data_IF_161240196029
#
_entry.id   IF_161240196029
#
_cell.length_a   1.000
_cell.length_b   1.000
_cell.length_c   1.000
_cell.angle_alpha   90.00
_cell.angle_beta   90.00
_cell.angle_gamma   90.00
#
_symmetry.space_group_name_H-M   'P 1'
#
loop_
_entity.id
_entity.type
_entity.pdbx_description
1 polymer ?
#
# COMPACT_ATOMS: atom_id res chain seq x y z
N UNK A 1 -14.68 58.84 16.97
CA UNK A 1 -13.80 59.34 17.78
C UNK A 1 -12.55 58.69 17.75
N UNK A 2 -11.81 59.11 16.89
CA UNK A 2 -10.47 58.85 16.89
C UNK A 2 -9.86 57.71 16.14
N UNK A 3 -9.67 57.23 14.85
CA UNK A 3 -8.33 57.85 13.87
C UNK A 3 -6.93 56.90 14.24
N UNK A 4 -6.46 56.44 13.29
CA UNK A 4 -5.49 56.20 12.35
C UNK A 4 -3.90 55.80 12.90
N UNK A 5 -2.69 55.89 12.66
CA UNK A 5 -2.83 55.27 10.97
C UNK A 5 -1.66 54.30 10.25
N UNK A 6 -1.86 53.45 9.46
CA UNK A 6 -1.20 53.22 8.61
C UNK A 6 1.03 53.22 8.91
N UNK A 7 1.30 52.15 8.40
CA UNK A 7 3.00 51.53 8.55
C UNK A 7 3.05 51.07 7.23
N UNK A 8 3.15 51.09 6.36
CA UNK A 8 4.33 50.37 5.26
C UNK A 8 4.66 48.37 4.94
N UNK A 9 4.06 48.85 3.46
CA UNK A 9 5.01 47.62 2.46
C UNK A 9 6.84 47.93 2.89
N UNK A 10 6.80 46.32 2.40
CA UNK A 10 8.11 46.60 1.58
C UNK A 10 7.90 45.18 0.46
N UNK A 11 8.23 45.77 -0.78
CA UNK A 11 8.55 44.99 -1.69
C UNK A 11 9.88 44.59 -2.13
N UNK A 12 9.72 42.90 -2.52
CA UNK A 12 10.88 42.35 -3.02
C UNK A 12 10.72 41.44 -4.20
N UNK A 13 10.89 41.76 -5.66
CA UNK A 13 12.06 41.70 -6.16
C UNK A 13 12.21 40.54 -7.34
N UNK A 14 11.33 40.07 -8.02
CA UNK A 14 11.78 39.21 -9.26
C UNK A 14 12.89 39.42 -9.76
N UNK A 15 13.75 38.30 -10.41
CA UNK A 15 14.92 38.81 -11.14
C UNK A 15 14.78 37.94 -11.82
N UNK A 16 14.31 38.20 -13.28
CA UNK A 16 14.45 37.46 -14.88
C UNK A 16 15.51 37.90 -15.07
N UNK A 17 16.17 36.87 -15.54
CA UNK A 17 17.39 37.04 -16.69
C UNK A 17 16.80 37.03 -17.83
N UNK A 18 16.74 37.37 -18.66
CA UNK A 18 16.60 37.50 -20.32
C UNK A 18 18.17 37.46 -20.70
N UNK A 19 17.69 36.92 -22.06
CA UNK A 19 18.97 36.54 -22.83
C UNK A 19 18.63 37.16 -24.58
N UNK A 20 20.00 38.24 -24.57
CA UNK A 20 19.53 38.92 -25.43
C UNK A 20 20.82 38.30 -26.48
N UNK A 21 20.71 38.05 -27.64
CA UNK A 21 21.91 38.59 -28.72
C UNK A 21 21.85 39.50 -28.99
N UNK A 22 23.14 40.34 -28.91
CA UNK A 22 23.29 41.06 -30.18
C UNK A 22 24.17 40.85 -30.92
N UNK A 23 23.96 40.74 -32.11
CA UNK A 23 25.03 40.70 -33.70
C UNK A 23 25.64 42.26 -34.10
N UNK A 24 26.47 42.34 -34.22
CA UNK A 24 27.61 43.34 -34.44
C UNK A 24 28.75 43.09 -35.43
N UNK A 25 28.42 43.49 -36.57
CA UNK A 25 29.07 43.39 -37.85
C UNK A 25 30.32 44.89 -37.26
N UNK A 26 31.82 44.53 -37.65
CA UNK A 26 32.46 45.51 -37.31
C UNK A 26 33.89 44.96 -37.95
N UNK A 27 34.14 45.55 -39.57
CA UNK A 27 35.24 46.14 -40.34
C UNK A 27 36.51 45.77 -39.86
N UNK A 28 37.32 45.19 -40.93
CA UNK A 28 38.48 44.50 -41.17
C UNK A 28 40.00 45.58 -41.07
N UNK A 29 40.95 45.58 -40.13
CA UNK A 29 41.94 46.23 -39.97
C UNK A 29 43.14 45.06 -40.05
N UNK A 30 44.30 45.59 -40.75
CA UNK A 30 44.97 44.65 -40.90
C UNK A 30 46.30 44.70 -39.68
N UNK A 31 46.52 43.89 -39.29
CA UNK A 31 47.29 43.80 -38.12
C UNK A 31 49.04 43.00 -38.64
N UNK A 32 49.67 43.55 -38.40
CA UNK A 32 50.85 43.05 -38.76
C UNK A 32 51.59 41.70 -38.18
N UNK A 33 51.84 40.77 -39.25
CA UNK A 33 52.49 39.70 -38.03
C UNK A 33 53.27 39.60 -37.36
N UNK A 34 53.09 39.31 -35.96
CA UNK A 34 53.90 39.08 -35.02
C UNK A 34 54.66 37.96 -35.10
N UNK A 35 55.83 36.93 -35.21
CA UNK A 35 56.31 35.71 -35.54
C UNK A 35 56.18 35.35 -33.78
N UNK A 36 55.08 34.25 -33.22
CA UNK A 36 55.49 33.96 -32.59
C UNK A 36 56.67 33.18 -32.09
N UNK A 37 57.38 33.24 -30.93
CA UNK A 37 58.67 32.33 -30.45
C UNK A 37 58.13 30.73 -30.62
N UNK A 38 58.60 29.31 -31.13
CA UNK A 38 58.38 28.42 -31.61
C UNK A 38 58.07 27.85 -29.99
N UNK A 39 56.73 26.89 -29.90
CA UNK A 39 56.17 26.57 -28.57
C UNK A 39 57.22 25.63 -28.07
N UNK A 40 58.03 25.38 -26.95
CA UNK A 40 58.99 24.64 -26.41
C UNK A 40 58.29 22.99 -26.61
N UNK A 41 59.29 21.95 -27.32
CA UNK A 41 58.67 20.42 -28.05
C UNK A 41 58.40 20.26 -26.52
N UNK A 42 56.87 19.52 -26.42
CA UNK A 42 56.59 18.64 -25.67
C UNK A 42 57.71 17.34 -25.17
N UNK A 43 58.67 17.35 -24.53
CA UNK A 43 59.02 16.62 -23.82
C UNK A 43 58.35 14.79 -23.76
N UNK A 44 58.67 14.06 -24.54
CA UNK A 44 58.14 12.75 -24.28
C UNK A 44 57.95 12.07 -22.98
N UNK A 45 56.63 11.94 -23.10
CA UNK A 45 56.18 11.83 -21.41
C UNK A 45 57.09 9.91 -21.61
N UNK A 46 57.74 10.28 -20.36
CA UNK A 46 58.29 8.49 -20.29
C UNK A 46 56.81 7.30 -20.51
N UNK A 47 57.20 6.51 -21.25
CA UNK A 47 56.07 5.34 -21.66
C UNK A 47 55.89 4.99 -19.77
N UNK A 48 54.74 5.23 -19.14
CA UNK A 48 54.22 4.50 -18.01
C UNK A 48 54.61 3.25 -18.29
N UNK A 49 55.62 3.11 -17.67
CA UNK A 49 55.81 1.06 -17.15
C UNK A 49 54.90 0.56 -16.71
N UNK A 50 54.01 0.05 -17.69
CA UNK A 50 52.86 -1.06 -17.41
C UNK A 50 53.13 -1.89 -17.05
N UNK A 51 53.50 -2.27 -15.34
CA UNK A 51 53.95 -3.12 -14.31
C UNK A 51 53.22 -4.83 -15.27
N UNK A 52 53.95 -5.51 -15.79
CA UNK A 52 53.04 -6.62 -16.26
C UNK A 52 53.16 -7.60 -14.44
N UNK A 53 51.95 -8.40 -14.28
CA UNK A 53 51.74 -9.20 -13.12
C UNK A 53 52.65 -10.59 -12.86
N UNK A 54 53.32 -10.49 -12.23
CA UNK A 54 54.00 -11.43 -11.82
C UNK A 54 53.91 -12.61 -11.14
N UNK A 55 53.24 -12.65 -10.25
CA UNK A 55 52.62 -13.24 -9.20
C UNK A 55 51.50 -12.21 -8.40
N UNK A 56 50.95 -13.52 -7.79
CA UNK A 56 49.40 -12.70 -6.99
C UNK A 56 49.77 -13.53 -5.57
N UNK A 57 50.03 -13.14 -4.35
CA UNK A 57 49.84 -13.04 -3.49
C UNK A 57 48.50 -12.79 -2.43
N UNK A 58 48.02 -14.09 -1.87
CA UNK A 58 46.97 -13.32 -0.95
C UNK A 58 47.47 -13.49 0.60
N UNK A 59 47.13 -12.44 1.25
CA UNK A 59 47.34 -12.63 2.72
C UNK A 59 46.43 -12.15 3.68
N UNK A 60 46.44 -12.58 5.03
CA UNK A 60 45.76 -12.31 6.13
C UNK A 60 44.19 -13.43 5.69
N UNK A 61 44.23 -14.41 5.42
CA UNK A 61 43.30 -15.20 5.34
C UNK A 61 43.48 -16.64 6.42
N UNK A 62 42.35 -16.44 6.89
CA UNK A 62 42.27 -17.61 8.35
C UNK A 62 41.38 -18.90 8.23
N UNK A 63 40.22 -18.79 7.42
CA UNK A 63 39.65 -20.08 7.27
C UNK A 63 39.37 -20.05 5.65
N UNK A 64 39.68 -19.22 4.90
CA UNK A 64 39.99 -19.50 3.59
C UNK A 64 41.09 -19.71 2.59
N UNK A 65 41.49 -20.47 1.66
CA UNK A 65 42.75 -20.93 1.54
C UNK A 65 42.86 -19.92 0.12
N UNK A 66 44.12 -19.40 0.06
CA UNK A 66 44.41 -18.11 -0.82
C UNK A 66 44.09 -18.72 -2.06
N UNK A 67 44.01 -19.67 -2.68
CA UNK A 67 44.12 -19.96 -3.84
C UNK A 67 42.40 -19.72 -4.14
N UNK A 68 41.20 -19.90 -3.08
CA UNK A 68 39.77 -19.63 -3.12
C UNK A 68 39.85 -18.20 -3.55
N UNK A 69 40.68 -17.58 -2.70
CA UNK A 69 40.40 -15.80 -2.99
C UNK A 69 40.53 -15.64 -3.98
N UNK A 70 42.05 -16.21 -4.93
CA UNK A 70 42.50 -15.82 -6.05
C UNK A 70 41.41 -16.39 -6.84
N UNK A 71 40.74 -17.33 -6.80
CA UNK A 71 39.52 -17.79 -8.09
C UNK A 71 38.35 -16.56 -7.88
N UNK A 72 38.00 -16.41 -7.07
CA UNK A 72 37.31 -15.06 -7.50
C UNK A 72 37.35 -14.09 -7.91
N UNK A 73 38.74 -13.80 -8.25
CA UNK A 73 38.85 -12.44 -9.36
C UNK A 73 39.41 -12.65 -10.39
N UNK A 74 39.61 -11.54 -11.25
CA UNK A 74 39.78 -11.81 -12.96
C UNK A 74 40.96 -11.72 -12.95
N UNK A 75 42.14 -11.35 -11.77
CA UNK A 75 43.47 -10.86 -12.52
C UNK A 75 44.03 -12.52 -12.64
N UNK A 76 45.30 -12.15 -13.41
CA UNK A 76 45.77 -13.41 -13.65
C UNK A 76 47.43 -12.94 -14.31
N UNK A 77 48.26 -13.64 -13.63
CA UNK A 77 49.77 -13.82 -13.86
C UNK A 77 49.86 -13.70 -15.56
N UNK A 78 50.98 -12.46 -15.98
CA UNK A 78 50.75 -12.29 -17.03
C UNK A 78 49.89 -10.96 -18.04
N UNK A 79 48.99 -10.76 -17.10
CA UNK A 79 48.52 -9.46 -17.56
C UNK A 79 49.31 -7.96 -17.08
N UNK A 80 48.93 -7.08 -17.77
CA UNK A 80 49.07 -5.91 -17.77
C UNK A 80 48.84 -5.60 -16.33
N UNK A 81 49.49 -4.62 -15.30
CA UNK A 81 48.46 -4.54 -14.38
C UNK A 81 47.81 -2.85 -14.63
N UNK A 82 46.72 -2.33 -14.40
CA UNK A 82 45.99 -1.44 -14.49
C UNK A 82 45.29 -1.28 -13.15
N UNK A 83 44.97 -0.19 -13.29
CA UNK A 83 44.06 0.82 -11.45
C UNK A 83 42.64 0.22 -11.90
N UNK A 84 42.38 0.02 -13.03
CA UNK A 84 41.00 -0.49 -13.35
C UNK A 84 40.65 -1.93 -13.43
N UNK A 85 42.00 -3.14 -13.47
CA UNK A 85 41.85 -4.31 -13.27
C UNK A 85 41.62 -4.31 -11.87
N UNK A 86 42.49 -3.79 -10.70
CA UNK A 86 43.01 -3.74 -10.02
C UNK A 86 41.24 -3.62 -8.54
N UNK A 87 40.43 -2.21 -9.14
CA UNK A 87 39.17 -1.80 -8.74
C UNK A 87 38.03 -2.87 -8.87
N UNK A 88 38.40 -3.85 -10.02
CA UNK A 88 37.73 -4.79 -10.75
C UNK A 88 37.46 -5.77 -9.34
N UNK A 89 39.41 -6.04 -9.27
CA UNK A 89 39.56 -6.86 -8.53
C UNK A 89 38.66 -6.90 -6.81
N UNK A 90 38.83 -6.13 -6.12
CA UNK A 90 38.22 -5.58 -5.19
C UNK A 90 36.65 -5.51 -4.94
N UNK A 91 36.01 -5.01 -6.11
CA UNK A 91 34.32 -4.80 -6.61
C UNK A 91 33.97 -6.70 -6.14
N UNK A 92 34.92 -7.55 -7.07
CA UNK A 92 34.57 -8.86 -7.02
C UNK A 92 34.95 -9.60 -5.79
N UNK A 93 35.74 -9.21 -5.03
CA UNK A 93 36.09 -10.11 -3.28
C UNK A 93 35.06 -9.11 -2.75
N UNK A 94 34.43 -7.63 -2.70
CA UNK A 94 33.21 -7.55 -1.73
C UNK A 94 32.08 -7.98 -1.83
N UNK A 95 32.11 -8.15 -3.64
CA UNK A 95 30.63 -9.00 -3.93
C UNK A 95 30.62 -9.91 -3.60
N UNK A 96 31.52 -10.65 -2.98
CA UNK A 96 30.67 -12.03 -2.40
C UNK A 96 30.92 -11.95 -1.06
N UNK A 97 30.46 -10.71 -0.43
CA UNK A 97 30.11 -10.48 1.06
C UNK A 97 31.08 -11.82 2.51
N UNK A 98 32.17 -11.89 1.75
CA UNK A 98 33.19 -12.99 2.48
C UNK A 98 34.22 -12.33 3.30
N UNK A 99 34.23 -10.72 2.72
CA UNK A 99 35.45 -10.49 3.57
C UNK A 99 35.09 -8.73 4.09
N UNK A 100 35.22 -8.35 5.12
CA UNK A 100 35.39 -7.12 6.43
C UNK A 100 36.08 -5.95 5.35
N UNK A 101 37.44 -6.98 4.94
CA UNK A 101 37.95 -5.44 4.22
C UNK A 101 39.49 -6.23 3.05
N UNK A 102 39.32 -5.32 2.26
CA UNK A 102 40.04 -6.25 1.30
C UNK A 102 41.22 -4.76 0.22
N UNK A 103 42.41 -4.95 0.49
CA UNK A 103 43.29 -4.27 -0.13
C UNK A 103 44.24 -4.84 -0.99
N UNK A 104 44.21 -3.79 -2.20
CA UNK A 104 44.90 -4.79 -3.58
C UNK A 104 45.91 -4.00 -3.89
N UNK A 105 47.54 -4.43 -3.83
CA UNK A 105 48.55 -3.47 -3.81
C UNK A 105 49.58 -3.83 -4.60
N UNK A 106 50.25 -3.21 -5.63
CA UNK A 106 51.26 -3.70 -6.90
C UNK A 106 52.97 -3.08 -6.13
N UNK A 107 53.82 -4.04 -6.50
CA UNK A 107 54.69 -3.69 -6.10
C UNK A 107 55.77 -4.20 -6.46
N UNK A 108 56.24 -3.66 -8.36
CA UNK A 108 56.56 -4.07 -9.35
C UNK A 108 56.36 -5.06 -9.92
N UNK A 109 54.72 -5.25 -10.16
CA UNK A 109 54.12 -6.74 -10.85
C UNK A 109 53.81 -7.87 -9.70
N UNK A 110 54.67 -7.68 -8.11
CA UNK A 110 54.29 -8.29 -7.30
C UNK A 110 53.04 -8.07 -6.97
N UNK A 111 52.00 -8.78 -6.78
CA UNK A 111 50.61 -8.40 -6.64
C UNK A 111 50.29 -8.97 -5.08
N UNK A 112 50.08 -8.17 -3.90
CA UNK A 112 49.44 -9.01 -2.48
C UNK A 112 47.85 -7.98 -2.60
N UNK A 113 47.25 -9.32 -1.85
CA UNK A 113 45.75 -9.26 -1.90
C UNK A 113 45.75 -9.23 -0.63
N UNK A 114 45.66 -8.06 0.31
CA UNK A 114 45.04 -7.81 1.55
C UNK A 114 43.73 -8.31 2.25
N UNK A 115 43.23 -9.62 2.76
CA UNK A 115 41.77 -9.46 2.86
C UNK A 115 41.91 -9.81 4.35
N UNK A 116 40.85 -9.29 5.06
CA UNK A 116 40.21 -9.62 6.50
C UNK A 116 38.92 -10.18 6.35
N UNK A 117 38.39 -11.20 6.64
CA UNK A 117 37.58 -11.92 6.51
C UNK A 117 36.44 -11.67 7.61
N UNK A 118 35.48 -11.51 7.49
CA UNK A 118 34.27 -11.51 7.85
C UNK A 118 33.62 -13.02 8.79
N UNK A 119 33.42 -12.03 10.02
CA UNK A 119 33.50 -13.53 11.25
C UNK A 119 32.20 -14.38 10.68
N UNK A 120 32.11 -15.65 11.58
CA UNK A 120 31.12 -16.64 11.30
C UNK A 120 30.01 -16.35 12.81
N UNK A 121 28.51 -16.11 12.28
CA UNK A 121 27.91 -15.70 13.27
C UNK A 121 27.61 -17.17 14.23
N UNK A 122 27.75 -16.81 15.19
CA UNK A 122 27.96 -17.60 16.71
C UNK A 122 26.34 -18.00 17.05
N UNK A 123 25.42 -16.74 17.52
CA UNK A 123 24.42 -17.05 17.73
C UNK A 123 23.69 -15.88 17.80
N UNK A 124 22.52 -15.34 17.56
CA UNK A 124 21.73 -14.51 17.23
C UNK A 124 21.09 -14.24 18.66
N UNK A 125 21.06 -13.08 19.13
CA UNK A 125 20.12 -12.85 20.57
C UNK A 125 19.07 -11.62 19.96
N UNK A 126 17.91 -11.94 20.99
CA UNK A 126 17.10 -10.88 21.06
C UNK A 126 16.96 -10.19 22.55
N UNK A 127 16.89 -8.96 22.68
CA UNK A 127 16.90 -7.98 23.76
C UNK A 127 15.92 -6.83 23.63
N UNK A 128 15.19 -7.06 24.56
CA UNK A 128 13.88 -5.84 25.35
C UNK A 128 12.62 -5.90 24.19
N UNK A 129 12.96 -6.80 23.28
CA UNK A 129 11.17 -7.48 23.10
C UNK A 129 10.48 -7.84 23.91
N UNK A 130 9.97 -7.33 24.75
CA UNK A 130 8.77 -7.42 25.57
C UNK A 130 6.97 -7.67 25.36
N UNK A 131 6.93 -7.10 24.55
CA UNK A 131 5.64 -7.27 23.90
C UNK A 131 5.55 -8.26 22.32
N UNK A 132 5.81 -8.21 21.59
CA UNK A 132 6.54 -9.26 20.76
C UNK A 132 7.80 -10.63 21.32
N UNK A 133 6.77 -11.97 20.80
CA UNK A 133 7.91 -12.93 21.68
C UNK A 133 8.76 -13.15 20.51
N UNK A 134 9.88 -13.65 20.54
CA UNK A 134 11.25 -14.68 19.94
C UNK A 134 10.30 -15.04 18.87
N UNK A 135 9.30 -16.38 18.99
CA UNK A 135 8.53 -17.09 18.21
C UNK A 135 7.86 -16.33 16.79
N UNK A 136 7.70 -14.74 17.05
CA UNK A 136 7.46 -14.51 15.95
C UNK A 136 8.51 -13.26 15.47
N UNK A 137 9.37 -12.74 15.69
CA UNK A 137 10.33 -12.32 15.65
C UNK A 137 11.46 -13.21 14.70
N UNK A 138 11.94 -14.64 15.19
CA UNK A 138 12.72 -15.37 14.57
C UNK A 138 12.51 -15.82 13.46
N UNK A 139 11.28 -16.19 12.68
CA UNK A 139 10.86 -16.35 11.03
C UNK A 139 11.17 -14.89 10.47
N UNK A 140 11.08 -13.54 10.76
CA UNK A 140 11.17 -12.20 10.25
C UNK A 140 13.23 -12.36 10.49
N UNK A 141 14.33 -12.97 10.72
CA UNK A 141 15.56 -12.89 10.48
C UNK A 141 16.25 -14.12 9.39
N UNK A 142 16.40 -13.96 8.88
CA UNK A 142 17.20 -14.21 7.67
C UNK A 142 19.14 -15.06 7.87
N UNK A 143 19.38 -14.17 8.94
CA UNK A 143 20.49 -14.49 9.06
C UNK A 143 20.56 -15.94 10.01
N UNK A 144 21.18 -16.62 9.95
CA UNK A 144 21.27 -18.24 11.01
C UNK A 144 22.72 -18.19 11.65
N UNK A 145 22.53 -18.66 12.59
CA UNK A 145 24.30 -19.22 13.17
C UNK A 145 24.90 -20.13 11.96
N UNK A 146 26.21 -19.74 12.31
CA UNK A 146 27.28 -20.76 11.19
C UNK A 146 27.04 -19.98 9.92
N UNK A 147 26.75 -18.90 9.87
CA UNK A 147 26.57 -18.10 8.63
C UNK A 147 27.49 -17.27 8.65
N UNK A 148 28.18 -16.38 7.64
CA UNK A 148 29.15 -15.78 7.20
C UNK A 148 28.27 -14.29 7.67
N UNK A 149 28.96 -13.26 8.85
CA UNK A 149 28.26 -12.21 8.97
C UNK A 149 28.38 -11.29 7.75
N UNK A 150 27.15 -10.52 7.21
CA UNK A 150 27.39 -10.02 6.52
C UNK A 150 26.51 -8.11 7.00
N UNK A 151 26.95 -6.74 7.01
CA UNK A 151 26.18 -5.97 7.57
C UNK A 151 25.28 -5.65 6.83
N UNK A 152 25.27 -5.89 5.41
CA UNK A 152 24.17 -5.92 4.18
C UNK A 152 22.49 -6.68 4.92
N UNK A 153 23.28 -8.13 5.35
CA UNK A 153 21.78 -9.10 5.72
C UNK A 153 21.67 -8.45 7.42
N UNK A 154 22.48 -8.02 7.62
CA UNK A 154 22.18 -7.47 9.39
C UNK A 154 21.10 -6.36 9.04
N UNK A 155 21.75 -5.07 8.34
CA UNK A 155 20.69 -4.34 7.82
C UNK A 155 19.21 -4.73 7.21
N UNK A 156 18.96 -5.65 6.44
CA UNK A 156 18.05 -6.61 6.12
C UNK A 156 17.25 -6.74 7.15
N UNK A 157 17.46 -7.77 8.43
CA UNK A 157 17.00 -8.68 9.38
C UNK A 157 16.56 -7.36 10.36
N UNK A 158 16.99 -6.06 10.35
CA UNK A 158 16.51 -4.80 11.25
C UNK A 158 15.75 -4.54 10.49
N UNK A 159 15.79 -3.79 9.52
CA UNK A 159 14.64 -3.56 8.70
C UNK A 159 13.20 -4.28 9.06
N UNK A 160 13.43 -5.58 8.48
CA UNK A 160 12.67 -6.44 8.73
C UNK A 160 11.57 -6.92 10.47
N UNK A 161 12.43 -6.92 10.95
CA UNK A 161 12.23 -6.63 12.92
C UNK A 161 11.51 -5.25 12.66
N UNK A 162 11.76 -4.12 12.26
CA UNK A 162 10.88 -3.15 12.46
C UNK A 162 9.67 -2.91 11.65
N UNK A 163 9.49 -3.66 10.42
CA UNK A 163 8.31 -3.65 9.30
C UNK A 163 7.43 -4.42 10.49
N UNK A 164 7.57 -5.69 11.23
CA UNK A 164 7.05 -6.38 12.02
C UNK A 164 6.30 -5.52 12.98
N UNK A 165 7.30 -4.36 13.93
CA UNK A 165 6.69 -3.40 15.11
C UNK A 165 5.70 -2.99 14.31
N UNK A 166 5.74 -2.51 13.35
CA UNK A 166 4.87 -1.25 12.52
C UNK A 166 3.83 -2.02 12.42
N UNK A 167 3.54 -3.17 12.11
CA UNK A 167 2.20 -4.45 11.38
C UNK A 167 1.90 -4.40 12.73
N UNK A 168 2.59 -4.18 13.48
CA UNK A 168 1.41 -4.34 15.48
C UNK A 168 1.50 -2.50 15.77
N UNK A 169 1.91 -1.63 15.17
CA UNK A 169 1.43 -0.44 15.71
C UNK A 169 2.51 -0.08 16.79
N UNK A 170 3.57 -0.25 16.35
CA UNK A 170 4.59 0.32 16.83
C UNK A 170 5.68 1.13 16.14
N UNK A 171 5.16 2.28 15.30
CA UNK A 171 6.12 3.15 14.26
C UNK A 171 7.28 3.36 15.14
N UNK A 172 6.81 3.70 16.31
CA UNK A 172 8.93 4.09 17.46
C UNK A 172 9.49 2.94 17.53
N UNK A 173 9.23 1.71 17.24
CA UNK A 173 10.03 1.21 17.31
C UNK A 173 11.52 1.09 16.99
N UNK A 174 12.58 0.30 17.64
CA UNK A 174 14.02 1.19 17.01
C UNK A 174 14.76 -0.32 17.24
N UNK A 175 15.48 -1.00 16.32
CA UNK A 175 16.16 -2.02 16.69
C UNK A 175 17.88 -1.65 16.20
N UNK A 176 18.35 -1.98 17.20
CA UNK A 176 20.00 -1.32 16.96
C UNK A 176 20.69 -2.87 17.39
N UNK A 177 21.49 -3.39 15.91
CA UNK A 177 22.49 -4.79 16.09
C UNK A 177 23.64 -4.58 16.51
N UNK A 178 23.93 -5.11 17.70
CA UNK A 178 25.52 -5.07 18.60
C UNK A 178 26.17 -6.22 18.55
N UNK A 179 27.26 -6.17 17.90
CA UNK A 179 28.39 -6.93 17.88
C UNK A 179 29.44 -7.56 18.95
N UNK A 180 29.27 -8.68 19.26
CA UNK A 180 29.96 -9.21 20.22
C UNK A 180 30.84 -10.30 19.45
N UNK A 181 32.06 -9.79 19.62
CA UNK A 181 33.10 -10.43 19.11
C UNK A 181 33.81 -11.40 20.39
N UNK A 182 33.95 -12.64 19.45
CA UNK A 182 34.51 -13.75 19.86
C UNK A 182 35.74 -14.35 19.35
N UNK A 183 36.61 -15.37 20.05
CA UNK A 183 37.70 -15.84 20.07
C UNK A 183 37.42 -16.73 18.32
N UNK A 184 38.62 -16.89 17.60
CA UNK A 184 38.13 -18.05 16.54
C UNK A 184 37.43 -17.04 15.08
N UNK A 185 37.44 -15.79 15.81
CA UNK A 185 36.77 -14.90 13.93
C UNK A 185 34.79 -14.84 14.21
N UNK A 186 34.46 -15.07 15.39
CA UNK A 186 33.03 -15.54 15.87
C UNK A 186 32.38 -14.54 16.01
N UNK A 187 31.20 -14.14 15.66
CA UNK A 187 30.47 -12.99 16.49
C UNK A 187 28.97 -13.22 17.26
N UNK A 188 28.57 -13.07 18.09
CA UNK A 188 27.61 -13.09 18.41
C UNK A 188 26.48 -11.62 17.71
N UNK A 189 25.42 -11.93 17.57
CA UNK A 189 24.73 -10.65 16.99
C UNK A 189 23.44 -10.31 18.13
N UNK A 190 23.21 -9.39 19.04
CA UNK A 190 22.61 -8.90 19.87
C UNK A 190 21.45 -7.84 18.94
N UNK A 191 20.38 -8.05 18.80
CA UNK A 191 19.35 -6.86 18.31
C UNK A 191 18.73 -6.29 19.31
N UNK A 192 19.15 -5.60 19.99
CA UNK A 192 18.72 -4.56 21.26
C UNK A 192 17.27 -3.63 20.65
N UNK A 193 15.96 -4.35 21.10
CA UNK A 193 14.69 -3.70 20.33
C UNK A 193 14.37 -2.51 22.01
N UNK A 194 13.91 -1.70 21.33
CA UNK A 194 13.14 -0.51 22.01
C UNK A 194 11.94 -0.57 21.42
N UNK A 195 10.79 -1.34 22.00
CA UNK A 195 9.60 -1.37 20.95
C UNK A 195 8.55 -0.03 20.80
N UNK A 196 8.69 1.05 21.68
CA UNK A 196 8.10 2.05 22.07
C UNK A 196 6.27 1.67 22.36
N UNK A 197 5.60 2.86 22.28
CA UNK A 197 4.17 2.66 22.60
C UNK A 197 3.44 2.40 21.40
N UNK A 198 2.11 2.12 21.07
CA UNK A 198 1.17 1.72 20.60
C UNK A 198 1.22 3.45 19.65
N UNK A 199 1.17 3.65 18.34
CA UNK A 199 1.11 4.96 17.98
C UNK A 199 -0.43 5.36 17.89
N UNK A 200 -1.05 6.06 18.05
CA UNK A 200 -2.46 6.22 17.91
C UNK A 200 -2.10 7.97 16.81
N UNK A 201 -3.76 7.58 16.88
CA UNK A 201 -4.12 8.63 15.80
C UNK A 201 -4.65 10.06 16.71
N UNK A 202 -3.45 11.10 17.07
CA UNK A 202 -3.44 12.51 17.96
C UNK A 202 -4.60 13.36 17.13
N UNK A 203 -4.62 13.88 16.17
CA UNK A 203 -5.50 14.48 15.43
C UNK A 203 -5.80 14.25 13.66
N UNK A 204 -7.16 14.50 13.59
CA UNK A 204 -7.50 14.44 12.29
C UNK A 204 -7.97 15.18 12.02
N UNK A 205 -7.51 15.65 10.36
CA UNK A 205 -7.39 17.31 10.12
C UNK A 205 -8.82 16.97 8.28
N UNK A 206 -9.55 17.61 8.26
CA UNK A 206 -10.53 17.47 7.46
C UNK A 206 -10.28 18.91 6.31
N UNK A 207 -9.76 18.93 5.19
CA UNK A 207 -9.47 20.47 4.39
C UNK A 207 -10.36 20.97 3.26
N UNK A 208 -11.46 21.58 2.90
CA UNK A 208 -12.56 22.21 2.30
C UNK A 208 -13.86 21.49 2.69
N UNK A 209 -13.75 20.97 3.40
CA UNK A 209 -15.47 20.37 4.07
C UNK A 209 -16.19 22.05 4.32
N UNK A 210 -17.11 22.55 3.25
CA UNK A 210 -17.42 23.62 3.86
C UNK A 210 -18.84 23.69 4.47
N UNK A 211 -19.80 22.62 4.25
CA UNK A 211 -21.10 22.10 4.51
C UNK A 211 -21.45 21.19 5.60
N UNK A 212 -20.03 20.40 5.86
CA UNK A 212 -20.48 19.81 6.94
C UNK A 212 -18.98 20.26 8.19
N UNK A 213 -19.13 20.46 9.48
CA UNK A 213 -18.14 20.15 10.13
C UNK A 213 -17.20 18.94 10.67
N UNK A 214 -16.31 19.57 10.75
CA UNK A 214 -15.32 18.51 11.20
C UNK A 214 -15.72 17.32 12.28
N UNK A 215 -16.60 17.95 12.98
CA UNK A 215 -16.86 17.05 14.33
C UNK A 215 -17.90 16.16 13.62
N UNK A 216 -18.84 16.38 12.65
CA UNK A 216 -19.84 15.37 11.56
C UNK A 216 -19.05 14.43 10.84
N UNK A 217 -18.26 15.12 10.09
CA UNK A 217 -17.60 14.15 9.07
C UNK A 217 -16.50 13.23 10.35
N UNK A 218 -15.85 13.19 11.18
CA UNK A 218 -15.21 12.48 12.19
C UNK A 218 -16.12 11.44 12.99
N UNK A 219 -17.38 11.74 13.02
CA UNK A 219 -18.53 11.03 13.66
C UNK A 219 -18.29 9.71 12.41
N UNK A 220 -18.62 10.37 11.54
CA UNK A 220 -18.96 9.18 10.39
C UNK A 220 -17.42 8.07 10.43
N UNK A 221 -16.41 8.60 10.20
CA UNK A 221 -15.29 7.44 10.16
C UNK A 221 -15.03 6.88 11.39
N UNK A 222 -14.46 5.54 11.07
CA UNK A 222 -14.45 4.41 11.61
C UNK A 222 -12.93 5.04 12.85
N UNK A 223 -11.89 5.61 11.95
CA UNK A 223 -10.21 5.95 13.24
C UNK A 223 -10.99 7.07 13.79
N UNK A 224 -10.60 7.26 15.37
CA UNK A 224 -11.00 8.14 16.23
C UNK A 224 -10.03 8.73 16.64
N UNK A 225 -10.20 10.37 16.88
CA UNK A 225 -9.03 10.25 17.71
C UNK A 225 -8.83 9.90 19.36
N UNK A 226 -7.42 10.15 19.48
CA UNK A 226 -7.01 9.51 21.03
C UNK A 226 -7.23 10.68 22.01
N UNK A 227 -8.15 10.65 22.33
CA UNK A 227 -8.51 11.90 23.63
C UNK A 227 -8.31 10.86 25.21
N UNK A 228 -7.96 11.95 26.09
CA UNK A 228 -7.50 11.57 27.87
C UNK A 228 -8.91 10.39 28.24
N UNK A 229 -9.78 10.28 27.82
CA UNK A 229 -11.41 9.95 28.29
C UNK A 229 -11.73 8.79 27.36
N UNK A 230 -10.82 8.18 26.29
CA UNK A 230 -11.36 7.15 25.38
C UNK A 230 -9.72 6.19 25.75
N UNK A 231 -9.53 5.79 26.56
CA UNK A 231 -8.80 4.67 26.96
C UNK A 231 -8.62 3.03 25.98
N UNK A 232 -9.93 2.66 26.18
CA UNK A 232 -10.36 1.67 26.04
C UNK A 232 -10.82 1.42 24.56
N UNK A 233 -10.75 3.07 23.68
CA UNK A 233 -11.35 2.65 22.42
C UNK A 233 -10.20 2.00 21.47
N UNK A 234 -10.52 0.99 20.89
CA UNK A 234 -9.54 0.00 19.81
C UNK A 234 -9.65 1.36 18.08
N UNK A 235 -10.14 1.85 18.01
CA UNK A 235 -10.04 2.92 16.93
C UNK A 235 -9.38 4.11 17.17
N UNK A 236 -8.24 4.60 18.16
CA UNK A 236 -7.55 5.52 18.50
C UNK A 236 -6.21 5.03 18.12
N UNK A 237 -5.68 3.99 17.05
CA UNK A 237 -4.35 3.55 17.09
C UNK A 237 -4.49 3.72 15.11
N UNK A 238 -3.52 4.13 14.81
CA UNK A 238 -3.10 4.25 13.19
C UNK A 238 -3.04 3.02 12.82
N UNK A 239 -4.08 3.04 11.82
CA UNK A 239 -3.90 1.92 10.52
C UNK A 239 -4.12 2.04 9.09
N UNK A 240 -3.37 1.70 8.29
CA UNK A 240 -3.66 2.07 6.97
C UNK A 240 -4.66 1.82 6.25
N UNK A 241 -5.25 0.58 6.76
CA UNK A 241 -6.68 -0.22 5.78
C UNK A 241 -7.64 0.61 6.60
N UNK A 242 -7.89 1.12 7.74
CA UNK A 242 -9.01 2.02 8.48
C UNK A 242 -8.95 3.35 7.89
N UNK A 243 -7.80 3.85 7.27
CA UNK A 243 -7.58 5.39 6.23
C UNK A 243 -8.18 5.20 5.06
N UNK A 244 -8.35 4.18 4.33
CA UNK A 244 -9.01 4.11 3.15
C UNK A 244 -10.54 3.43 3.33
N UNK A 245 -10.40 2.63 4.48
CA UNK A 245 -11.84 2.54 4.46
C UNK A 245 -12.63 3.86 4.68
N UNK A 246 -12.10 4.41 5.89
CA UNK A 246 -12.78 6.23 6.35
C UNK A 246 -12.52 7.09 4.94
N UNK A 247 -12.15 7.39 3.99
CA UNK A 247 -12.51 7.84 2.59
C UNK A 247 -13.40 7.33 2.29
N UNK A 248 -13.70 5.69 1.87
CA UNK A 248 -14.66 5.26 1.68
C UNK A 248 -16.21 6.23 1.95
N UNK A 249 -16.23 5.83 3.37
CA UNK A 249 -16.96 6.23 4.68
C UNK A 249 -17.60 7.76 4.43
N UNK A 250 -16.56 8.56 3.92
CA UNK A 250 -17.05 10.16 4.04
C UNK A 250 -17.38 9.89 2.65
N UNK A 251 -17.12 9.47 1.45
CA UNK A 251 -17.82 9.26 0.33
C UNK A 251 -19.46 9.02 0.50
N UNK A 252 -19.44 7.68 0.85
CA UNK A 252 -20.71 7.35 1.48
C UNK A 252 -21.26 8.23 1.49
N UNK A 253 -20.69 8.95 2.71
CA UNK A 253 -21.51 10.04 3.41
C UNK A 253 -22.37 11.29 2.81
N UNK A 254 -21.51 11.82 2.23
CA UNK A 254 -21.57 12.83 0.80
C UNK A 254 -22.46 12.23 -0.16
N UNK A 255 -22.33 11.42 -0.51
CA UNK A 255 -23.15 10.73 -1.63
C UNK A 255 -24.50 10.91 -0.94
N UNK A 256 -24.83 9.92 0.43
CA UNK A 256 -26.32 10.17 0.81
C UNK A 256 -27.08 11.49 1.47
N UNK A 257 -25.65 12.27 1.33
CA UNK A 257 -26.51 13.88 1.45
C UNK A 257 -26.83 15.02 0.26
N UNK A 258 -26.87 14.22 -1.19
CA UNK A 258 -26.71 14.61 -2.46
C UNK A 258 -24.82 14.98 -3.10
N UNK A 259 -24.21 15.26 -2.60
CA UNK A 259 -22.65 15.81 -2.98
C UNK A 259 -22.22 14.81 -3.69
N UNK A 260 -23.20 14.57 -5.23
CA UNK A 260 -22.69 13.11 -6.25
C UNK A 260 -20.91 13.65 -6.81
N UNK A 261 -20.56 14.71 -7.09
CA UNK A 261 -19.26 15.02 -7.09
C UNK A 261 -18.19 15.17 -6.34
N UNK A 262 -18.25 14.42 -4.94
CA UNK A 262 -17.72 14.34 -3.94
C UNK A 262 -16.61 13.86 -3.68
N UNK A 263 -14.97 14.04 -3.89
CA UNK A 263 -13.93 13.40 -3.52
C UNK A 263 -12.86 13.92 -2.72
N UNK A 264 -12.40 12.43 -2.23
CA UNK A 264 -11.29 12.73 -1.96
C UNK A 264 -9.98 12.87 -2.33
N UNK A 265 -9.25 14.27 -2.50
CA UNK A 265 -8.01 14.72 -2.89
C UNK A 265 -7.07 13.95 -2.80
N UNK A 266 -6.83 14.04 -1.40
CA UNK A 266 -5.91 13.21 -0.22
C UNK A 266 -6.13 12.61 0.62
N UNK A 267 -5.47 11.73 1.23
CA UNK A 267 -5.25 11.20 3.02
C UNK A 267 -4.07 10.90 2.96
N UNK A 268 -3.19 11.65 3.78
CA UNK A 268 -1.98 11.95 4.56
C UNK A 268 -1.98 11.55 5.84
N UNK A 269 -1.31 10.51 6.49
CA UNK A 269 -0.80 10.75 7.73
C UNK A 269 0.55 10.63 7.88
N UNK A 270 0.79 11.30 8.93
CA UNK A 270 2.42 11.81 8.82
C UNK A 270 2.45 11.05 10.72
N UNK A 271 3.61 11.21 10.63
CA UNK A 271 4.63 10.98 12.27
C UNK A 271 4.63 12.03 12.64
N UNK A 272 4.32 12.12 13.92
CA UNK A 272 4.58 13.20 14.85
C UNK A 272 6.66 13.72 14.91
N UNK A 273 6.73 14.47 15.25
CA UNK A 273 8.23 14.45 15.33
C UNK A 273 8.93 14.05 16.55
N UNK A 274 8.24 13.26 17.16
CA UNK A 274 8.34 12.58 18.34
C UNK A 274 8.40 11.26 18.11
N UNK A 275 8.00 10.67 17.27
CA UNK A 275 7.59 9.69 16.18
C UNK A 275 6.22 8.63 17.02
N UNK A 276 5.93 8.98 17.81
CA UNK A 276 4.82 8.15 19.15
C UNK A 276 3.97 7.82 18.31
N UNK A 277 3.01 9.30 17.61
CA UNK A 277 1.64 9.65 17.09
C UNK A 277 1.47 10.06 15.33
N UNK A 278 0.30 9.36 15.08
CA UNK A 278 -0.29 10.46 13.75
C UNK A 278 -0.74 11.22 13.82
N UNK A 279 -0.67 12.32 12.63
CA UNK A 279 -2.19 13.24 12.48
C UNK A 279 -2.18 13.20 10.92
N UNK A 280 -3.75 12.72 10.89
CA UNK A 280 -3.91 12.66 9.63
C UNK A 280 -4.49 13.55 8.77
N UNK A 281 -4.36 13.91 7.62
CA UNK A 281 -5.03 15.29 7.09
C UNK A 281 -5.54 14.49 5.84
N UNK A 282 -7.28 15.02 5.81
CA UNK A 282 -7.98 14.17 4.48
C UNK A 282 -7.95 15.83 3.92
N UNK A 283 -7.95 16.08 2.34
CA UNK A 283 -8.32 17.00 1.71
C UNK A 283 -9.31 16.19 0.87
N UNK A 284 -10.50 17.45 1.08
CA UNK A 284 -11.86 17.10 0.06
C UNK A 284 -12.04 18.12 -0.81
N UNK A 285 -12.61 17.42 -2.03
CA UNK A 285 -13.97 18.58 -2.70
C UNK A 285 -15.41 18.15 -2.10
N UNK A 286 -15.81 19.00 -2.17
CA UNK A 286 -17.38 18.69 -1.74
C UNK A 286 -18.25 18.24 -2.89
N UNK A 287 -18.27 19.56 -4.07
CA UNK A 287 -18.81 19.95 -5.14
C UNK A 287 -20.09 20.68 -5.08
N UNK A 288 -21.04 20.03 -6.17
CA UNK A 288 -22.45 20.99 -5.82
C UNK A 288 -23.59 19.33 -5.55
N UNK A 289 -24.68 19.65 -4.58
CA UNK A 289 -25.75 19.23 -4.18
C UNK A 289 -26.89 19.42 -5.01
N UNK A 290 -26.46 17.55 -5.88
CA UNK A 290 -27.46 17.14 -6.31
C UNK A 290 -28.87 16.90 -6.12
N UNK A 291 -30.08 17.30 -6.80
CA UNK A 291 -31.35 16.91 -6.42
C UNK A 291 -31.89 15.54 -7.66
N UNK A 292 -32.77 14.70 -7.61
CA UNK A 292 -33.10 13.51 -8.28
C UNK A 292 -33.93 14.43 -9.46
N UNK A 293 -33.58 13.92 -10.76
CA UNK A 293 -34.02 14.66 -12.10
C UNK A 293 -35.29 13.11 -12.77
N UNK A 294 -35.26 12.69 -13.57
CA UNK A 294 -36.00 12.08 -13.44
C UNK A 294 -35.89 10.22 -13.31
N UNK A 295 -36.68 9.86 -12.74
CA UNK A 295 -36.35 8.60 -12.46
C UNK A 295 -37.36 7.48 -12.85
N UNK A 296 -36.82 6.52 -13.39
CA UNK A 296 -38.02 5.80 -14.08
C UNK A 296 -37.10 3.93 -13.80
N UNK A 297 -38.09 2.55 -14.22
CA UNK A 297 -37.90 1.69 -14.44
C UNK A 297 -37.76 1.04 -15.73
N UNK A 298 -36.57 0.70 -16.15
CA UNK A 298 -36.79 -0.34 -17.78
C UNK A 298 -36.97 -1.43 -17.95
N UNK A 299 -37.30 -2.10 -18.14
CA UNK A 299 -37.58 -4.08 -17.95
C UNK A 299 -37.33 -4.33 -19.66
N UNK A 300 -36.55 -5.66 -19.59
CA UNK A 300 -37.05 -6.07 -20.93
C UNK A 300 -37.44 -7.39 -20.30
N UNK A 301 -37.70 -7.48 -18.98
CA UNK A 301 -38.58 -9.31 -18.49
C UNK A 301 -39.96 -8.64 -18.86
N UNK A 302 -40.65 -9.72 -19.55
CA UNK A 302 -42.24 -9.56 -20.36
C UNK A 302 -43.16 -9.82 -18.98
N UNK A 303 -42.65 -10.13 -17.54
CA UNK A 303 -43.77 -10.06 -16.74
C UNK A 303 -43.38 -9.08 -15.70
N UNK A 304 -42.52 -7.98 -15.91
CA UNK A 304 -42.38 -6.54 -15.06
C UNK A 304 -43.08 -5.53 -16.00
N UNK A 305 -43.90 -5.08 -15.15
CA UNK A 305 -44.37 -3.80 -15.67
C UNK A 305 -43.96 -2.78 -15.36
N UNK A 306 -42.61 -2.07 -15.95
CA UNK A 306 -42.35 -0.92 -15.79
C UNK A 306 -42.70 0.20 -15.25
N UNK A 307 -43.91 0.83 -15.79
CA UNK A 307 -44.64 1.76 -15.61
C UNK A 307 -45.56 1.54 -14.03
N UNK A 308 -45.84 0.64 -13.76
CA UNK A 308 -46.67 0.64 -12.24
C UNK A 308 -44.89 0.20 -11.36
N UNK A 309 -44.06 -0.34 -11.21
CA UNK A 309 -42.68 -0.62 -10.88
C UNK A 309 -42.03 1.39 -10.73
N UNK A 310 -42.39 1.86 -11.73
CA UNK A 310 -41.84 3.13 -11.42
C UNK A 310 -42.31 4.36 -10.57
N UNK A 311 -43.82 3.83 -10.43
CA UNK A 311 -44.89 4.71 -9.57
C UNK A 311 -44.78 3.84 -8.11
N UNK A 312 -44.04 3.38 -7.68
CA UNK A 312 -44.06 2.40 -6.74
C UNK A 312 -42.76 2.70 -5.74
N UNK A 313 -41.34 3.61 -6.77
CA UNK A 313 -40.38 4.45 -6.45
C UNK A 313 -39.96 5.00 -5.29
N UNK A 314 -39.61 4.95 -4.21
CA UNK A 314 -39.65 5.72 -3.36
C UNK A 314 -38.88 7.63 -3.68
N UNK A 315 -37.98 7.44 -4.18
CA UNK A 315 -37.25 8.71 -5.04
C UNK A 315 -38.21 9.25 -5.59
N UNK A 316 -38.37 10.60 -5.79
CA UNK A 316 -39.23 11.68 -6.16
C UNK A 316 -38.26 13.13 -6.97
N UNK A 317 -38.45 12.92 -8.49
CA UNK A 317 -38.20 14.17 -8.85
C UNK A 317 -38.08 15.34 -7.97
N UNK A 318 -37.19 16.07 -7.67
CA UNK A 318 -36.90 17.26 -6.88
C UNK A 318 -36.03 16.86 -5.74
N UNK A 319 -36.82 15.65 -4.99
CA UNK A 319 -36.10 15.24 -4.09
C UNK A 319 -33.97 15.71 -3.90
N UNK A 320 -33.77 15.50 -2.53
CA UNK A 320 -32.33 15.31 -2.66
C UNK A 320 -31.89 14.72 -3.36
N UNK A 321 -30.76 14.23 -3.88
CA UNK A 321 -30.02 12.75 -4.40
C UNK A 321 -29.68 12.09 -2.94
N UNK A 322 -29.81 10.69 -3.01
CA UNK A 322 -29.40 10.30 -2.36
C UNK A 322 -28.92 8.37 -2.32
N UNK A 323 -27.26 8.43 -2.45
CA UNK A 323 -27.30 7.23 -3.22
C UNK A 323 -27.36 5.49 -2.69
N UNK A 324 -27.60 5.90 -1.18
CA UNK A 324 -27.95 4.80 -0.58
C UNK A 324 -29.72 4.52 -0.67
N UNK A 325 -30.44 5.59 -0.69
CA UNK A 325 -31.98 5.32 -1.77
C UNK A 325 -31.72 4.19 -3.18
N UNK A 326 -30.69 4.54 -3.79
CA UNK A 326 -30.37 3.78 -5.30
C UNK A 326 -30.27 2.61 -5.19
N UNK A 327 -29.18 2.30 -4.11
CA UNK A 327 -28.70 0.95 -3.63
C UNK A 327 -30.06 0.22 -3.44
N UNK A 328 -31.03 0.99 -2.32
CA UNK A 328 -32.02 -0.06 -1.60
C UNK A 328 -32.91 0.15 -2.82
N UNK A 329 -32.95 0.27 -3.90
CA UNK A 329 -33.97 -0.11 -4.81
C UNK A 329 -33.36 -0.90 -5.86
N UNK A 330 -31.99 -0.81 -6.25
CA UNK A 330 -31.34 -1.77 -7.04
C UNK A 330 -32.38 -3.04 -6.41
N UNK A 331 -31.78 -3.23 -4.89
CA UNK A 331 -31.99 -4.39 -4.05
C UNK A 331 -33.30 -4.81 -4.13
N UNK A 332 -34.11 -3.72 -4.01
CA UNK A 332 -35.74 -4.21 -4.13
C UNK A 332 -36.44 -4.51 -5.44
N UNK A 333 -35.55 -4.03 -6.34
CA UNK A 333 -35.91 -4.41 -7.67
C UNK A 333 -35.64 -5.42 -7.92
N UNK A 334 -34.70 -6.47 -7.62
CA UNK A 334 -33.49 -7.49 -7.86
C UNK A 334 -34.36 -8.50 -7.01
N UNK A 335 -34.44 -8.01 -5.44
CA UNK A 335 -35.76 -9.03 -4.80
C UNK A 335 -37.11 -9.09 -5.08
N UNK A 336 -37.60 -8.29 -5.81
CA UNK A 336 -38.95 -8.74 -6.94
C UNK A 336 -38.52 -8.95 -8.17
N UNK A 337 -37.34 -8.86 -8.51
CA UNK A 337 -37.69 -10.22 -10.06
C UNK A 337 -37.33 -11.20 -9.72
N UNK A 338 -36.42 -11.83 -8.58
CA UNK A 338 -36.26 -12.92 -7.49
C UNK A 338 -38.10 -13.44 -7.02
N UNK A 339 -39.19 -12.52 -6.74
CA UNK A 339 -40.15 -13.47 -6.67
C UNK A 339 -40.99 -13.59 -8.10
N UNK A 340 -40.36 -13.38 -9.02
CA UNK A 340 -41.26 -13.95 -10.67
C UNK A 340 -39.92 -14.75 -11.05
N UNK A 341 -39.12 -15.75 -9.95
CA UNK A 341 -37.88 -16.77 -10.33
C UNK A 341 -36.97 -16.47 -11.31
N UNK A 342 -36.50 -15.04 -11.79
CA UNK A 342 -35.46 -14.04 -12.03
C UNK A 342 -34.26 -14.29 -11.02
N UNK A 343 -33.81 -15.35 -10.21
CA UNK A 343 -33.20 -15.34 -9.10
C UNK A 343 -31.86 -14.53 -9.53
N UNK A 344 -31.06 -14.00 -10.55
CA UNK A 344 -30.17 -13.45 -11.02
C UNK A 344 -30.02 -12.38 -11.78
N UNK A 345 -31.72 -11.63 -11.61
CA UNK A 345 -31.75 -10.32 -12.39
C UNK A 345 -30.92 -9.08 -12.02
N UNK A 346 -30.03 -8.65 -13.39
CA UNK A 346 -29.23 -7.79 -13.05
C UNK A 346 -29.72 -6.49 -13.08
N UNK A 347 -29.76 -5.42 -12.43
CA UNK A 347 -30.72 -4.59 -12.01
C UNK A 347 -28.94 -3.06 -11.81
N UNK A 348 -29.18 -2.58 -13.06
CA UNK A 348 -28.42 -1.54 -13.50
C UNK A 348 -28.70 -0.09 -13.39
N UNK A 349 -28.99 0.44 -12.60
CA UNK A 349 -29.05 1.93 -12.47
C UNK A 349 -27.69 2.95 -13.46
N UNK A 350 -28.62 3.40 -14.44
CA UNK A 350 -27.63 4.35 -15.25
C UNK A 350 -28.29 6.16 -15.00
N UNK A 351 -27.28 6.42 -14.85
CA UNK A 351 -26.94 8.18 -14.33
C UNK A 351 -27.14 8.70 -15.01
N UNK A 352 -27.51 10.15 -15.22
CA UNK A 352 -27.99 10.98 -16.07
C UNK A 352 -27.47 12.21 -15.86
N UNK A 353 -26.34 12.74 -15.59
CA UNK A 353 -26.10 13.63 -14.41
C UNK A 353 -26.56 14.96 -15.38
N UNK A 354 -27.02 16.14 -15.37
CA UNK A 354 -26.98 17.29 -15.73
C UNK A 354 -26.47 18.41 -14.74
N UNK A 355 -25.24 18.90 -15.28
CA UNK A 355 -24.34 19.96 -14.40
C UNK A 355 -25.20 21.31 -14.16
N UNK A 356 -25.81 21.62 -15.01
CA UNK A 356 -26.35 22.98 -15.62
C UNK A 356 -27.53 23.35 -14.62
N UNK A 357 -28.64 22.95 -14.68
CA UNK A 357 -29.91 22.07 -13.58
C UNK A 357 -29.62 21.34 -12.08
N UNK A 358 -28.29 20.49 -11.64
CA UNK A 358 -27.85 20.37 -10.69
C UNK A 358 -28.86 19.09 -10.82
N UNK A 359 -29.25 18.48 -11.54
CA UNK A 359 -30.07 16.86 -11.02
C UNK A 359 -29.66 16.02 -12.03
N UNK A 360 -29.89 14.85 -11.25
CA UNK A 360 -29.63 13.63 -11.73
C UNK A 360 -30.50 12.50 -11.76
N UNK A 361 -30.86 12.20 -13.02
CA UNK A 361 -31.64 11.48 -13.53
C UNK A 361 -31.18 10.06 -13.76
N UNK A 362 -32.37 8.94 -13.21
CA UNK A 362 -31.69 7.56 -13.22
C UNK A 362 -32.63 6.75 -13.09
N UNK A 363 -32.05 5.80 -14.39
CA UNK A 363 -33.20 4.60 -15.62
C UNK A 363 -32.66 3.70 -14.44
N UNK A 364 -33.20 2.83 -14.36
CA UNK A 364 -32.94 1.37 -13.97
C UNK A 364 -33.02 0.58 -14.82
N UNK A 365 -32.21 -0.04 -15.10
CA UNK A 365 -32.57 -1.20 -16.05
C UNK A 365 -32.03 -2.61 -15.78
N UNK A 366 -33.64 -3.17 -16.14
CA UNK A 366 -33.42 -4.35 -15.64
C UNK A 366 -33.51 -5.25 -16.77
N UNK A 367 -32.18 -6.28 -16.81
CA UNK A 367 -32.11 -6.78 -17.57
C UNK A 367 -32.50 -8.40 -17.38
N UNK A 368 -33.02 -8.91 -18.51
CA UNK A 368 -33.52 -10.03 -19.02
C UNK A 368 -32.66 -11.06 -18.32
N UNK A 369 -33.05 -12.16 -17.30
CA UNK A 369 -32.05 -13.22 -17.11
C UNK A 369 -32.79 -14.60 -16.76
N UNK A 370 -32.47 -15.35 -17.42
CA UNK A 370 -33.12 -17.27 -17.30
C UNK A 370 -33.58 -17.10 -15.84
N UNK A 371 -34.89 -17.84 -15.96
CA UNK A 371 -35.22 -18.33 -15.08
C UNK A 371 -34.42 -19.62 -14.01
N UNK A 372 -34.34 -19.34 -12.79
CA UNK A 372 -33.14 -20.82 -12.58
C UNK A 372 -34.33 -21.39 -11.36
N UNK A 373 -34.07 -22.48 -11.18
CA UNK A 373 -34.59 -23.63 -10.64
C UNK A 373 -33.78 -24.32 -8.89
N UNK A 374 -34.42 -24.53 -8.27
CA UNK A 374 -33.85 -25.60 -6.69
C UNK A 374 -33.82 -26.91 -7.33
N UNK A 375 -32.83 -27.20 -7.59
CA UNK A 375 -32.25 -28.72 -8.00
C UNK A 375 -32.46 -29.67 -6.88
N UNK A 376 -31.54 -29.43 -5.69
CA UNK A 376 -31.68 -30.00 -4.79
C UNK A 376 -31.28 -28.81 -3.85
N UNK A 377 -31.30 -29.60 -2.44
CA UNK A 377 -31.12 -28.51 -0.93
C UNK A 377 -30.24 -29.36 0.17
N UNK A 378 -29.43 -29.04 0.26
CA UNK A 378 -28.17 -29.62 0.48
C UNK A 378 -27.86 -28.87 1.91
N UNK A 379 -28.58 -30.14 3.42
CA UNK A 379 -28.88 -29.67 4.37
C UNK A 379 -26.86 -30.33 5.43
N UNK A 380 -26.32 -29.66 5.44
CA UNK A 380 -24.35 -30.03 6.04
C UNK A 380 -24.57 -29.39 7.98
N UNK A 381 -23.80 -30.53 8.10
CA UNK A 381 -23.72 -30.04 9.72
C UNK A 381 -24.50 -30.29 10.80
N UNK A 382 -25.73 -30.73 10.55
CA UNK A 382 -26.50 -31.45 11.40
C UNK A 382 -26.39 -32.46 12.11
N UNK A 383 -25.30 -32.46 12.77
CA UNK A 383 -24.37 -33.63 13.43
C UNK A 383 -25.80 -34.26 14.85
N UNK A 384 -26.06 -33.27 15.10
CA UNK A 384 -27.65 -33.87 16.37
C UNK A 384 -29.11 -33.57 16.14
N UNK A 385 -29.71 -32.68 14.85
CA UNK A 385 -30.79 -32.40 14.36
C UNK A 385 -30.98 -33.19 13.34
N UNK A 386 -31.95 -34.07 13.28
CA UNK A 386 -32.43 -34.34 12.12
C UNK A 386 -32.99 -33.84 11.25
N UNK A 387 -32.37 -33.96 9.78
CA UNK A 387 -32.63 -33.19 8.62
C UNK A 387 -34.26 -32.97 7.90
N UNK A 388 -35.27 -33.61 8.82
CA UNK A 388 -36.46 -33.30 8.39
C UNK A 388 -36.99 -32.22 9.15
N UNK A 389 -36.37 -32.29 10.35
CA UNK A 389 -36.35 -30.96 11.11
C UNK A 389 -36.37 -29.71 10.40
N UNK A 390 -35.13 -29.36 9.60
CA UNK A 390 -34.38 -28.22 9.33
C UNK A 390 -35.55 -27.99 7.40
N UNK A 391 -35.78 -29.24 6.87
CA UNK A 391 -36.36 -29.26 5.78
C UNK A 391 -37.88 -28.66 6.01
N UNK A 392 -38.45 -29.10 7.12
CA UNK A 392 -39.60 -28.51 7.43
C UNK A 392 -39.81 -26.91 7.68
N UNK A 393 -38.57 -26.34 7.39
CA UNK A 393 -38.64 -24.76 7.68
C UNK A 393 -38.44 -24.17 6.44
N UNK A 394 -37.76 -24.99 5.64
CA UNK A 394 -37.89 -23.91 3.80
C UNK A 394 -39.33 -23.73 3.68
N UNK A 395 -39.27 -22.53 2.18
CA UNK A 395 -40.51 -22.24 1.86
C UNK A 395 -40.22 -22.42 0.41
N UNK A 396 -39.21 -23.03 0.29
CA UNK A 396 -38.74 -23.73 -1.43
C UNK A 396 -38.52 -24.87 -1.52
N UNK A 397 -39.35 -26.05 -2.45
CA UNK A 397 -39.17 -26.59 -2.47
C UNK A 397 -38.06 -27.26 -4.01
N UNK A 398 -37.44 -28.44 -4.16
CA UNK A 398 -36.60 -28.69 -4.98
C UNK A 398 -38.05 -28.79 -6.33
N UNK A 399 -37.16 -28.26 -7.23
CA UNK A 399 -37.86 -27.98 -8.31
C UNK A 399 -38.90 -26.62 -8.56
N UNK A 400 -38.89 -25.60 -7.37
CA UNK A 400 -39.36 -24.37 -7.49
C UNK A 400 -38.63 -23.50 -7.73
N UNK A 401 -39.11 -22.40 -8.18
CA UNK A 401 -38.39 -21.40 -8.97
C UNK A 401 -37.74 -20.82 -8.07
N UNK A 402 -36.30 -20.33 -8.22
CA UNK A 402 -35.64 -19.86 -6.91
C UNK A 402 -36.02 -18.33 -7.10
N UNK A 403 -36.01 -18.69 -5.14
CA UNK A 403 -36.12 -17.31 -4.44
C UNK A 403 -35.31 -16.70 -3.52
N UNK A 404 -34.84 -15.97 -3.75
CA UNK A 404 -33.60 -15.08 -2.91
C UNK A 404 -34.09 -14.70 -1.19
N UNK A 405 -35.48 -14.07 -1.12
CA UNK A 405 -36.30 -13.74 -0.11
C UNK A 405 -36.85 -14.67 0.32
N UNK A 406 -37.49 -16.25 -0.08
CA UNK A 406 -37.69 -17.06 0.61
C UNK A 406 -36.52 -17.72 1.31
N UNK A 407 -35.42 -17.68 0.37
CA UNK A 407 -34.01 -18.51 1.00
C UNK A 407 -33.82 -17.46 2.40
N UNK A 408 -33.82 -16.65 2.29
CA UNK A 408 -33.50 -15.45 3.33
C UNK A 408 -34.33 -15.54 4.74
N UNK A 409 -35.82 -16.15 4.50
CA UNK A 409 -36.93 -16.17 5.36
C UNK A 409 -36.78 -17.63 6.43
N UNK A 410 -36.26 -18.22 4.97
CA UNK A 410 -35.55 -19.99 5.80
C UNK A 410 -34.41 -19.91 6.05
N UNK A 411 -33.54 -19.19 6.03
CA UNK A 411 -32.52 -19.07 6.83
C UNK A 411 -33.01 -18.38 9.12
N UNK A 412 -33.61 -17.39 8.61
CA UNK A 412 -34.44 -16.59 9.71
C UNK A 412 -35.06 -17.64 10.43
N UNK A 413 -35.41 -18.43 9.90
CA UNK A 413 -36.80 -19.71 10.72
C UNK A 413 -35.68 -20.76 11.52
N UNK A 414 -34.96 -20.96 10.25
CA UNK A 414 -33.87 -22.19 11.08
C UNK A 414 -32.80 -21.98 12.25
N UNK A 415 -32.74 -19.79 12.37
CA UNK A 415 -31.96 -19.37 13.12
C UNK A 415 -32.79 -19.51 14.49
N UNK A 416 -34.20 -19.28 14.35
CA UNK A 416 -35.13 -18.74 15.09
C UNK A 416 -35.12 -19.86 15.89
N UNK A 417 -34.91 -21.51 15.89
CA UNK A 417 -35.14 -22.46 16.67
C UNK A 417 -34.30 -22.64 17.39
N UNK A 418 -33.32 -22.12 17.35
CA UNK A 418 -32.20 -21.80 18.89
C UNK A 418 -31.22 -23.28 18.80
N UNK A 419 -31.40 -24.19 17.47
CA UNK A 419 -30.55 -25.42 17.68
C UNK A 419 -29.58 -24.75 16.91
N UNK A 420 -29.14 -24.41 16.18
CA UNK A 420 -27.85 -23.86 15.30
C UNK A 420 -27.06 -22.84 16.21
N UNK A 421 -26.38 -22.68 16.04
CA UNK A 421 -24.80 -21.78 16.32
C UNK A 421 -25.59 -20.56 15.39
N UNK A 422 -24.73 -18.90 15.91
CA UNK A 422 -25.52 -18.29 14.84
C UNK A 422 -24.87 -17.85 13.88
N UNK A 423 -23.72 -19.10 13.32
CA UNK A 423 -23.11 -18.99 11.98
C UNK A 423 -23.72 -19.80 11.19
N UNK A 424 -25.15 -19.70 10.75
CA UNK A 424 -25.56 -20.81 9.78
C UNK A 424 -25.57 -19.58 8.35
N UNK A 425 -24.55 -20.25 7.58
CA UNK A 425 -23.97 -19.70 6.23
C UNK A 425 -25.43 -20.53 5.39
N UNK A 426 -25.70 -19.55 4.36
CA UNK A 426 -26.22 -20.39 3.01
C UNK A 426 -25.72 -20.25 1.62
N UNK A 427 -24.92 -21.57 1.42
CA UNK A 427 -24.42 -21.01 0.21
C UNK A 427 -24.83 -21.73 -1.14
N UNK A 428 -24.69 -20.62 -2.24
CA UNK A 428 -25.93 -20.91 -3.65
C UNK A 428 -24.45 -21.56 -4.48
N UNK A 429 -24.87 -22.59 -4.52
CA UNK A 429 -23.65 -23.58 -6.16
C UNK A 429 -24.61 -23.74 -7.25
N UNK A 430 -23.86 -23.81 -8.34
CA UNK A 430 -24.64 -24.02 -9.59
C UNK A 430 -24.46 -25.50 -9.49
N UNK A 431 -26.24 -25.86 -10.07
CA UNK A 431 -26.62 -27.17 -10.01
C UNK A 431 -25.63 -27.57 -11.41
N UNK A 432 -26.60 -28.97 -11.87
CA UNK A 432 -26.37 -29.67 -12.76
C UNK A 432 -26.31 -28.83 -14.26
N UNK A 433 -26.99 -27.98 -14.24
CA UNK A 433 -27.45 -27.39 -15.62
C UNK A 433 -27.27 -25.92 -15.60
N UNK A 434 -26.99 -24.67 -16.53
CA UNK A 434 -26.66 -23.51 -16.46
C UNK A 434 -28.21 -22.55 -15.68
N UNK A 435 -28.99 -23.50 -15.44
CA UNK A 435 -30.56 -23.09 -14.86
C UNK A 435 -31.06 -23.87 -13.77
N UNK A 436 -29.91 -24.51 -13.31
CA UNK A 436 -30.56 -25.01 -11.89
C UNK A 436 -29.51 -24.77 -10.33
N UNK A 437 -30.05 -24.86 -9.34
CA UNK A 437 -29.17 -24.00 -8.15
C UNK A 437 -29.05 -25.14 -7.20
N UNK A 438 -28.36 -25.27 -6.06
CA UNK A 438 -28.19 -25.93 -5.51
C UNK A 438 -28.15 -25.23 -3.82
#
# INVERSE_FOLDING_TARGET
MKSRPFGNLKSVGIFLMGSTALAASGTMTPAFAQATPPAPAAEPTAPVAVDQIKSITVVGTQRLEGDTVRSYIRLRTGQLWTQVSADQALKDLYATELFADVAVRNNSGAVVIEVRENPVVNRIILEGNKRIKNDKIEPEIKLAPRQIYSRSKVRADVARIVELYKRQGRFAAVVEPKLVQLDQNRVDIVFEITEGPKSKVQQINIIGNEKFSDGDLRGEMVTKQSRFYRFFSSGTSYDPDRLAFDQQKLRQFYLTQGYADFRVVSAIAELTPDKQDFIITYVVEEGDRYKFGDVKVESQIRDFDSERLTTTLRMKKGDWYNAKMVEDTVESLSETAGLFGYAFADVNPDFQRDKETLTMGITFNVAESPRVFVERIDINGNTLTQDKVVRREFRLNEGDAFNSIQVKRTAERIKSLGYFQEELEVEQTQGTAPDRIV
#
